data_IF_568257935528
#
_entry.id   IF_568257935528
#
_cell.length_a   1.000
_cell.length_b   1.000
_cell.length_c   1.000
_cell.angle_alpha   90.00
_cell.angle_beta   90.00
_cell.angle_gamma   90.00
#
_symmetry.space_group_name_H-M   'P 1'
#
loop_
_entity.id
_entity.type
_entity.pdbx_description
1 polymer ?
#
# COMPACT_ATOMS: atom_id res chain seq x y z
N UNK A 1 -32.58 6.62 -11.00
CA UNK A 1 -31.27 5.93 -11.80
C UNK A 1 -31.08 6.84 -12.45
N UNK A 2 -31.57 8.24 -12.90
CA UNK A 2 -31.40 9.31 -14.32
C UNK A 2 -29.98 9.57 -13.98
N UNK A 3 -29.38 9.57 -13.00
CA UNK A 3 -27.90 10.31 -12.91
C UNK A 3 -26.72 9.08 -12.21
N UNK A 4 -26.99 7.81 -12.88
CA UNK A 4 -25.87 6.92 -13.08
C UNK A 4 -25.63 6.64 -14.61
N UNK A 5 -24.83 5.93 -15.07
CA UNK A 5 -24.06 5.62 -16.37
C UNK A 5 -23.33 4.66 -16.01
N UNK A 6 -23.57 3.73 -17.52
CA UNK A 6 -22.88 2.67 -17.08
C UNK A 6 -21.51 2.62 -17.72
N UNK A 7 -20.63 1.84 -17.08
CA UNK A 7 -19.13 2.01 -17.68
C UNK A 7 -18.67 0.80 -17.30
N UNK A 8 -17.66 0.46 -18.03
CA UNK A 8 -16.30 -0.88 -18.00
C UNK A 8 -14.91 -0.35 -17.44
N UNK A 9 -14.96 -1.41 -16.24
CA UNK A 9 -13.63 -0.92 -15.56
C UNK A 9 -12.90 -2.58 -15.32
N UNK A 10 -11.94 -2.71 -16.03
CA UNK A 10 -11.51 -4.43 -16.15
C UNK A 10 -12.10 -4.96 -17.27
N UNK A 11 -13.19 -6.21 -16.65
CA UNK A 11 -13.89 -6.77 -17.19
C UNK A 11 -15.19 -6.92 -16.49
N UNK A 12 -15.37 -6.10 -15.44
CA UNK A 12 -16.44 -5.18 -14.89
C UNK A 12 -17.35 -4.29 -14.95
N UNK A 13 -18.47 -4.48 -15.29
CA UNK A 13 -19.81 -3.51 -15.61
C UNK A 13 -19.60 -2.91 -14.39
N UNK A 14 -20.27 -1.38 -14.48
CA UNK A 14 -20.60 -0.41 -13.20
C UNK A 14 -21.44 0.45 -13.01
N UNK A 15 -22.32 0.54 -12.68
CA UNK A 15 -22.95 2.22 -12.56
C UNK A 15 -22.13 2.88 -11.87
N UNK A 16 -21.74 4.00 -12.27
CA UNK A 16 -21.51 5.01 -11.51
C UNK A 16 -22.15 6.89 -11.89
N UNK A 17 -22.10 7.41 -10.80
CA UNK A 17 -22.80 8.31 -10.70
C UNK A 17 -22.04 9.62 -11.84
N UNK A 18 -22.81 9.99 -12.82
CA UNK A 18 -22.58 10.81 -13.71
C UNK A 18 -21.60 11.82 -13.59
N UNK A 19 -21.72 12.76 -12.58
CA UNK A 19 -21.01 14.01 -12.06
C UNK A 19 -19.36 13.53 -11.29
N UNK A 20 -19.17 11.81 -11.14
CA UNK A 20 -17.77 11.54 -10.94
C UNK A 20 -17.24 11.17 -11.54
N UNK A 21 -17.27 11.42 -13.20
CA UNK A 21 -16.39 11.28 -14.43
C UNK A 21 -16.77 12.52 -14.57
N UNK A 22 -17.17 13.61 -14.42
CA UNK A 22 -17.17 14.61 -14.94
C UNK A 22 -16.48 15.99 -13.91
N UNK A 23 -16.52 15.82 -12.46
CA UNK A 23 -15.81 16.59 -11.86
C UNK A 23 -14.35 16.45 -11.60
N UNK A 24 -13.19 17.29 -11.23
CA UNK A 24 -12.51 16.97 -10.88
C UNK A 24 -11.46 16.41 -9.43
N UNK A 25 -12.96 16.76 -8.40
CA UNK A 25 -13.09 15.89 -7.75
C UNK A 25 -14.21 14.96 -7.28
N UNK A 26 -14.32 13.63 -7.22
CA UNK A 26 -15.73 13.32 -7.33
C UNK A 26 -16.58 13.80 -6.14
N UNK A 27 -17.72 13.84 -6.01
CA UNK A 27 -18.49 13.94 -5.18
C UNK A 27 -19.24 13.07 -4.42
N UNK A 28 -19.23 12.90 -3.00
CA UNK A 28 -20.03 12.24 -1.99
C UNK A 28 -21.41 11.56 -1.86
N UNK A 29 -22.02 12.85 -2.75
CA UNK A 29 -23.32 12.31 -2.93
C UNK A 29 -24.05 12.36 -4.72
N UNK A 30 -24.74 11.57 -4.78
CA UNK A 30 -25.63 10.47 -4.14
C UNK A 30 -24.60 9.35 -3.60
N UNK A 31 -23.09 8.73 -4.27
CA UNK A 31 -22.16 8.08 -3.90
C UNK A 31 -21.22 8.08 -4.69
N UNK A 32 -19.91 7.42 -4.18
CA UNK A 32 -18.86 8.23 -4.16
C UNK A 32 -18.22 7.28 -5.23
N UNK A 33 -17.67 7.83 -6.50
CA UNK A 33 -16.70 6.81 -7.29
C UNK A 33 -15.69 7.86 -7.34
N UNK A 34 -14.59 7.08 -7.39
CA UNK A 34 -13.47 7.96 -8.17
C UNK A 34 -12.60 7.37 -9.16
N UNK A 35 -12.89 7.92 -10.67
CA UNK A 35 -12.24 7.03 -11.70
C UNK A 35 -10.77 7.15 -11.67
N UNK A 36 -9.61 7.90 -10.44
CA UNK A 36 -8.30 8.00 -10.95
C UNK A 36 -7.79 7.03 -9.79
N UNK A 37 -8.98 6.25 -8.98
CA UNK A 37 -7.93 5.36 -8.15
C UNK A 37 -8.23 3.96 -8.88
N UNK A 38 -8.74 4.02 -10.28
CA UNK A 38 -8.51 2.78 -11.23
C UNK A 38 -6.99 2.23 -11.36
N UNK A 39 -5.81 3.00 -11.34
CA UNK A 39 -4.52 1.68 -11.09
C UNK A 39 -4.83 0.96 -9.69
N UNK A 40 -5.22 1.71 -8.53
CA UNK A 40 -5.10 1.02 -7.20
C UNK A 40 -6.00 -0.22 -7.23
N UNK A 41 -7.13 -0.26 -7.68
CA UNK A 41 -7.99 -0.98 -7.89
C UNK A 41 -6.97 -2.26 -9.10
N UNK A 42 -6.76 -1.94 -10.17
CA UNK A 42 -6.29 -2.98 -11.08
C UNK A 42 -4.78 -3.57 -10.20
N UNK A 43 -4.14 -2.71 -9.50
CA UNK A 43 -2.97 -3.35 -8.58
C UNK A 43 -3.62 -4.57 -7.82
N UNK A 44 -4.73 -4.44 -6.90
CA UNK A 44 -5.44 -5.22 -6.45
C UNK A 44 -5.79 -6.34 -7.07
N UNK A 45 -6.62 -6.19 -7.82
CA UNK A 45 -6.62 -7.43 -8.55
C UNK A 45 -5.61 -8.79 -8.87
N UNK A 46 -4.76 -7.72 -9.58
CA UNK A 46 -3.24 -8.87 -9.54
C UNK A 46 -2.89 -9.42 -8.25
N UNK A 47 -2.72 -8.18 -7.14
CA UNK A 47 -2.35 -9.13 -5.74
C UNK A 47 -3.00 -9.85 -5.35
N UNK A 48 -4.56 -10.18 -5.19
CA UNK A 48 -5.54 -11.07 -4.76
C UNK A 48 -5.38 -12.47 -6.12
N UNK A 49 -5.50 -12.18 -7.21
CA UNK A 49 -5.35 -13.52 -7.63
C UNK A 49 -3.79 -14.07 -7.30
N UNK A 50 -2.99 -13.93 -7.18
CA UNK A 50 -1.70 -14.20 -7.10
C UNK A 50 -1.47 -14.53 -5.66
N UNK A 51 -1.94 -13.90 -4.69
CA UNK A 51 -2.20 -14.50 -3.08
C UNK A 51 -2.40 -15.48 -3.30
N UNK A 52 -3.98 -15.44 -4.15
CA UNK A 52 -4.85 -17.13 -3.70
C UNK A 52 -4.33 -18.23 -4.64
N UNK A 53 -3.20 -17.91 -5.48
CA UNK A 53 -2.63 -19.44 -6.04
C UNK A 53 -1.59 -19.71 -5.26
N UNK A 54 -1.05 -19.25 -4.18
CA UNK A 54 -0.24 -19.10 -3.13
C UNK A 54 -1.03 -19.59 -1.73
N UNK A 55 -2.16 -19.31 -1.68
CA UNK A 55 -2.91 -19.86 -0.61
C UNK A 55 -3.40 -21.33 -0.63
N UNK A 56 -2.86 -21.95 0.52
CA UNK A 56 -3.29 -23.21 0.71
C UNK A 56 -4.09 -23.67 1.43
N UNK A 57 -5.40 -23.62 0.80
CA UNK A 57 -6.82 -23.69 1.85
C UNK A 57 -6.87 -24.88 2.33
N UNK A 58 -5.96 -25.48 3.34
CA UNK A 58 -6.12 -26.68 3.93
C UNK A 58 -7.16 -27.36 4.86
N UNK A 59 -8.13 -26.49 4.56
CA UNK A 59 -9.64 -26.63 4.94
C UNK A 59 -10.69 -26.98 4.34
N UNK A 60 -10.57 -26.95 3.12
CA UNK A 60 -11.66 -27.02 2.05
C UNK A 60 -12.91 -25.91 2.70
N UNK A 61 -12.32 -24.47 2.77
CA UNK A 61 -12.94 -23.47 3.13
C UNK A 61 -13.40 -22.38 2.05
N UNK A 62 -14.76 -21.98 2.22
CA UNK A 62 -14.91 -21.11 1.40
C UNK A 62 -14.15 -19.42 0.99
N UNK A 63 -13.28 -19.68 -0.29
CA UNK A 63 -12.98 -18.49 0.03
C UNK A 63 -13.51 -17.05 0.29
N UNK A 64 -13.18 -16.41 0.72
CA UNK A 64 -14.32 -14.91 1.13
C UNK A 64 -13.96 -13.91 1.38
N UNK A 65 -14.27 -12.85 0.80
CA UNK A 65 -13.51 -11.72 0.20
C UNK A 65 -14.76 -10.10 1.10
N UNK A 66 -13.63 -9.49 1.75
CA UNK A 66 -14.95 -8.27 2.45
C UNK A 66 -14.54 -6.87 1.71
N UNK A 67 -15.33 -6.12 1.28
CA UNK A 67 -15.10 -4.92 1.09
C UNK A 67 -15.88 -4.19 1.81
N UNK A 68 -14.94 -3.57 3.14
CA UNK A 68 -15.64 -3.29 4.06
C UNK A 68 -16.10 -1.43 4.11
N UNK A 69 -15.70 -0.66 3.06
CA UNK A 69 -15.89 0.23 2.74
C UNK A 69 -16.32 0.25 1.13
N UNK A 70 -17.01 -0.09 0.61
CA UNK A 70 -17.28 -0.94 -0.67
C UNK A 70 -17.77 0.25 -1.53
N UNK A 71 -18.35 1.70 -1.03
CA UNK A 71 -19.24 2.18 -2.15
C UNK A 71 -20.23 1.81 -3.27
N UNK A 72 -20.21 2.15 -3.92
CA UNK A 72 -21.22 1.43 -5.48
C UNK A 72 -19.99 -0.07 -5.79
N UNK A 73 -19.50 -0.86 -4.95
CA UNK A 73 -19.11 -2.10 -5.25
C UNK A 73 -17.79 -2.22 -6.06
N UNK A 74 -17.59 -0.58 -6.96
CA UNK A 74 -16.42 -0.82 -7.68
C UNK A 74 -15.09 -1.94 -7.67
N UNK A 75 -14.67 -2.14 -6.20
CA UNK A 75 -13.68 -2.73 -6.17
C UNK A 75 -14.65 -4.56 -5.62
N UNK A 76 -15.39 -4.88 -4.85
CA UNK A 76 -15.77 -5.83 -4.54
C UNK A 76 -16.12 -6.76 -6.04
N UNK A 77 -17.53 -5.68 -6.72
CA UNK A 77 -17.56 -5.84 -7.64
C UNK A 77 -16.51 -6.68 -8.99
N UNK A 78 -15.42 -6.17 -8.97
CA UNK A 78 -14.44 -6.00 -10.03
C UNK A 78 -13.70 -7.78 -8.84
N UNK A 79 -13.75 -7.54 -8.18
CA UNK A 79 -13.31 -9.02 -7.31
C UNK A 79 -13.97 -10.44 -7.37
N UNK A 80 -15.27 -9.78 -7.96
CA UNK A 80 -16.17 -10.94 -8.26
C UNK A 80 -16.31 -11.63 -9.41
N UNK A 81 -16.02 -10.43 -9.95
CA UNK A 81 -15.48 -11.05 -11.70
C UNK A 81 -14.48 -11.84 -12.31
N UNK A 82 -13.14 -10.95 -11.73
CA UNK A 82 -11.82 -10.73 -12.43
C UNK A 82 -10.98 -11.72 -11.32
N UNK A 83 -11.39 -12.57 -9.91
CA UNK A 83 -10.60 -13.20 -9.45
C UNK A 83 -11.10 -14.30 -9.33
N UNK A 84 -11.57 -15.43 -9.80
CA UNK A 84 -12.31 -16.73 -9.76
C UNK A 84 -12.34 -17.39 -8.82
N UNK A 85 -11.42 -17.49 -8.25
CA UNK A 85 -10.80 -18.75 -6.88
C UNK A 85 -11.66 -17.95 -5.66
N UNK A 86 -12.28 -16.59 -5.61
CA UNK A 86 -13.00 -15.82 -4.22
C UNK A 86 -14.42 -16.48 -4.68
N UNK A 87 -15.31 -17.27 -3.71
CA UNK A 87 -16.67 -17.59 -4.11
C UNK A 87 -17.85 -17.17 -3.51
N UNK A 88 -17.15 -16.29 -2.85
CA UNK A 88 -18.88 -15.21 -1.63
C UNK A 88 -18.07 -14.16 -1.44
N UNK A 89 -18.85 -12.88 -2.09
CA UNK A 89 -17.99 -11.08 -1.68
C UNK A 89 -19.01 -10.65 -1.38
N UNK A 90 -18.38 -9.80 0.33
CA UNK A 90 -19.37 -9.21 1.40
C UNK A 90 -18.97 -7.52 0.45
N UNK A 91 -20.15 -6.90 0.45
CA UNK A 91 -19.96 -5.62 0.12
C UNK A 91 -20.32 -4.90 1.41
N UNK A 92 -19.79 -4.06 2.29
CA UNK A 92 -20.42 -3.16 2.92
C UNK A 92 -20.20 -1.55 2.88
N UNK A 93 -21.48 -0.51 3.03
CA UNK A 93 -21.02 0.65 3.20
C UNK A 93 -22.49 0.97 4.22
N UNK A 94 -21.82 2.16 4.43
CA UNK A 94 -23.38 2.72 5.59
C UNK A 94 -24.30 4.38 4.61
N UNK A 95 -23.75 4.27 3.38
CA UNK A 95 -24.42 4.50 1.99
C UNK A 95 -25.71 3.62 1.84
N UNK A 96 -26.42 3.75 1.69
CA UNK A 96 -27.74 2.62 1.64
C UNK A 96 -28.07 2.78 0.10
N UNK A 97 -28.06 4.03 -0.56
CA UNK A 97 -27.90 4.51 -2.16
C UNK A 97 -26.66 3.42 -2.91
N UNK A 98 -25.38 3.32 -2.65
CA UNK A 98 -23.96 3.06 -2.56
C UNK A 98 -24.49 1.13 -2.73
N UNK A 99 -25.48 1.09 -1.84
CA UNK A 99 -25.33 -1.00 -1.98
C UNK A 99 -26.50 -0.48 -2.61
N UNK A 100 -27.74 0.02 -3.04
CA UNK A 100 -28.32 -0.08 -4.48
C UNK A 100 -27.70 -0.57 -5.38
N UNK A 101 -26.77 0.89 -5.79
CA UNK A 101 -26.26 1.00 -7.21
C UNK A 101 -25.42 -0.29 -7.19
N UNK A 102 -24.73 -0.75 -5.78
CA UNK A 102 -23.57 -2.02 -6.33
C UNK A 102 -24.68 -3.06 -6.47
N UNK A 103 -25.62 -3.46 -6.28
CA UNK A 103 -26.49 -4.67 -6.80
C UNK A 103 -27.31 -4.74 -7.85
N UNK A 104 -27.56 -3.43 -8.45
CA UNK A 104 -27.71 -3.23 -9.56
C UNK A 104 -26.49 -3.82 -10.65
N UNK A 105 -25.24 -2.98 -10.06
CA UNK A 105 -24.04 -3.90 -10.99
C UNK A 105 -23.71 -5.13 -10.41
N UNK A 106 -23.65 -5.89 -9.95
CA UNK A 106 -24.33 -6.94 -9.68
C UNK A 106 -25.00 -7.94 -10.78
N UNK A 107 -25.98 -7.37 -10.92
CA UNK A 107 -27.45 -7.75 -11.87
C UNK A 107 -26.15 -7.54 -13.13
N UNK A 108 -25.99 -6.61 -13.53
CA UNK A 108 -25.21 -6.45 -15.05
C UNK A 108 -24.46 -7.59 -15.33
N UNK A 109 -23.46 -7.91 -13.89
CA UNK A 109 -22.31 -8.96 -14.19
C UNK A 109 -23.06 -10.22 -14.07
N UNK A 110 -24.59 -10.60 -14.09
CA UNK A 110 -24.86 -12.12 -13.65
C UNK A 110 -23.68 -12.82 -12.18
N UNK A 111 -23.70 -12.11 -11.27
CA UNK A 111 -22.92 -12.03 -10.46
C UNK A 111 -23.86 -12.53 -8.87
N UNK A 112 -24.80 -12.11 -8.70
CA UNK A 112 -26.03 -11.71 -7.65
C UNK A 112 -25.75 -12.79 -6.74
N UNK A 113 -25.44 -14.32 -6.72
CA UNK A 113 -25.81 -15.32 -6.45
C UNK A 113 -24.23 -14.99 -5.71
N UNK A 114 -23.35 -14.46 -6.00
CA UNK A 114 -21.88 -14.43 -5.24
C UNK A 114 -22.02 -13.20 -4.59
N UNK A 115 -22.55 -12.41 -4.10
CA UNK A 115 -22.08 -11.39 -3.54
C UNK A 115 -23.32 -11.19 -2.43
N UNK A 116 -22.93 -10.65 -1.39
CA UNK A 116 -24.26 -9.94 0.03
C UNK A 116 -23.70 -8.87 0.44
N UNK A 117 -24.68 -8.59 0.61
CA UNK A 117 -24.70 -6.90 0.98
C UNK A 117 -25.02 -6.29 1.93
N UNK A 118 -24.44 -5.59 2.18
CA UNK A 118 -24.95 -4.95 3.97
C UNK A 118 -24.60 -3.61 3.43
N UNK A 119 -25.49 -2.79 5.00
CA UNK A 119 -25.66 -1.47 5.52
C UNK A 119 -25.54 -1.29 6.72
N UNK A 120 -24.33 -1.40 7.44
CA UNK A 120 -23.79 -1.12 8.76
C UNK A 120 -22.41 -0.32 8.91
N UNK A 121 -22.69 -0.32 10.33
CA UNK A 121 -21.16 0.45 10.59
C UNK A 121 -19.55 -0.94 10.45
N UNK A 122 -18.70 -0.23 10.02
CA UNK A 122 -17.98 -1.00 9.48
C UNK A 122 -17.24 -2.15 10.16
N UNK A 123 -17.04 -1.61 11.87
CA UNK A 123 -16.54 -2.62 12.54
C UNK A 123 -17.62 -3.88 13.04
N UNK A 124 -19.04 -3.04 12.90
CA UNK A 124 -19.84 -4.23 13.33
C UNK A 124 -20.29 -5.04 12.14
N UNK A 125 -20.23 -4.78 11.09
CA UNK A 125 -19.96 -5.63 10.00
C UNK A 125 -18.88 -6.40 9.96
N UNK A 126 -17.43 -6.02 10.15
CA UNK A 126 -16.55 -6.96 10.14
C UNK A 126 -16.57 -8.14 11.26
N UNK A 127 -16.88 -7.79 12.62
CA UNK A 127 -17.33 -8.03 13.86
C UNK A 127 -18.45 -9.71 13.77
N UNK A 128 -19.49 -9.22 13.14
CA UNK A 128 -20.77 -9.50 13.36
C UNK A 128 -20.41 -11.46 12.58
N UNK A 129 -19.68 -11.76 11.98
CA UNK A 129 -19.47 -13.02 11.18
C UNK A 129 -18.18 -13.79 11.61
N UNK A 130 -17.51 -13.46 12.93
CA UNK A 130 -16.40 -14.10 13.58
C UNK A 130 -17.27 -14.72 14.98
N UNK A 131 -18.26 -14.30 15.15
CA UNK A 131 -19.33 -14.65 16.38
C UNK A 131 -20.03 -16.01 15.80
N UNK A 132 -20.27 -16.13 14.35
CA UNK A 132 -21.05 -17.29 13.78
C UNK A 132 -19.91 -18.40 13.69
N UNK A 133 -18.97 -19.32 14.87
CA UNK A 133 -18.11 -20.46 14.81
C UNK A 133 -17.65 -20.38 13.71
N UNK A 134 -16.26 -19.20 13.92
CA UNK A 134 -15.02 -19.71 12.58
C UNK A 134 -15.32 -19.03 11.35
N UNK A 135 -16.05 -18.16 11.34
CA UNK A 135 -16.29 -17.76 9.71
C UNK A 135 -15.35 -16.38 9.73
N UNK A 136 -14.54 -16.08 9.68
CA UNK A 136 -13.26 -15.13 9.29
C UNK A 136 -13.17 -15.13 8.17
N UNK A 137 -12.84 -13.77 7.49
CA UNK A 137 -13.07 -13.56 5.75
C UNK A 137 -11.36 -13.97 5.66
N UNK A 138 -11.11 -14.49 4.12
CA UNK A 138 -10.00 -14.98 3.98
C UNK A 138 -8.79 -13.50 3.10
N UNK A 139 -10.04 -12.83 2.54
CA UNK A 139 -9.21 -11.16 2.25
C UNK A 139 -10.54 -9.98 3.23
N UNK A 140 -9.79 -9.19 3.84
CA UNK A 140 -10.81 -7.95 3.79
C UNK A 140 -9.53 -6.76 3.21
N UNK A 141 -10.57 -5.98 2.69
CA UNK A 141 -10.33 -4.64 2.22
C UNK A 141 -10.59 -3.39 2.84
N UNK A 142 -9.75 -2.86 3.47
CA UNK A 142 -10.29 -1.77 4.10
C UNK A 142 -9.85 -0.65 3.71
N UNK A 143 -10.81 0.29 2.69
CA UNK A 143 -10.64 1.78 1.85
C UNK A 143 -11.26 2.94 2.35
N UNK A 144 -11.00 3.25 3.59
CA UNK A 144 -12.17 4.29 4.27
C UNK A 144 -11.54 5.79 3.60
N UNK A 145 -12.20 6.69 3.93
CA UNK A 145 -11.70 8.09 3.87
C UNK A 145 -10.83 8.54 4.89
N UNK A 146 -10.04 9.15 4.47
CA UNK A 146 -8.50 9.67 5.59
C UNK A 146 -8.16 8.46 6.03
N UNK A 147 -8.11 8.09 7.15
CA UNK A 147 -7.19 7.41 8.09
C UNK A 147 -7.84 6.19 8.36
N UNK A 148 -7.10 4.89 7.80
CA UNK A 148 -7.69 3.62 8.52
C UNK A 148 -7.22 3.25 9.67
N UNK A 149 -6.84 4.11 10.95
CA UNK A 149 -6.56 3.88 12.24
C UNK A 149 -8.04 3.45 13.11
N UNK A 150 -9.24 4.03 13.32
CA UNK A 150 -9.77 3.76 14.15
C UNK A 150 -10.19 2.36 13.36
N UNK A 151 -10.26 1.11 12.63
CA UNK A 151 -10.75 0.57 12.17
C UNK A 151 -9.96 -1.03 11.73
N UNK A 152 -8.55 -0.56 12.74
CA UNK A 152 -7.81 -1.68 12.26
C UNK A 152 -7.80 -3.26 13.47
N UNK A 153 -8.28 -2.59 14.51
CA UNK A 153 -8.13 -4.02 15.11
C UNK A 153 -9.88 -4.91 14.73
N UNK A 154 -10.52 -3.78 14.20
CA UNK A 154 -11.67 -4.45 13.87
C UNK A 154 -11.26 -5.84 12.44
N UNK A 155 -10.60 -4.89 11.71
CA UNK A 155 -10.25 -5.27 10.46
C UNK A 155 -9.20 -7.01 11.08
N UNK A 156 -8.18 -6.83 11.68
CA UNK A 156 -7.08 -7.87 12.27
C UNK A 156 -8.08 -9.24 13.07
N UNK A 157 -9.56 -8.63 13.78
CA UNK A 157 -10.09 -9.94 14.35
C UNK A 157 -11.15 -10.49 13.06
N UNK A 158 -11.40 -10.09 12.24
CA UNK A 158 -11.92 -10.60 11.11
C UNK A 158 -11.21 -11.08 10.07
N UNK A 159 -10.20 -11.22 9.89
CA UNK A 159 -9.06 -11.96 9.00
C UNK A 159 -9.13 -12.99 9.51
N UNK A 160 -9.26 -14.59 8.63
CA UNK A 160 -8.20 -15.90 8.78
C UNK A 160 -6.93 -16.06 9.16
N UNK A 161 -6.61 -16.44 9.32
CA UNK A 161 -4.87 -17.57 9.77
C UNK A 161 -4.65 -17.53 7.86
N UNK A 162 -3.72 -16.88 7.74
CA UNK A 162 -2.56 -17.34 6.82
C UNK A 162 -3.87 -16.23 5.31
N UNK A 163 -4.38 -15.49 6.29
CA UNK A 163 -5.23 -14.49 4.97
C UNK A 163 -4.41 -13.49 4.53
N UNK A 164 -5.18 -12.22 3.87
CA UNK A 164 -4.74 -11.10 3.59
C UNK A 164 -5.74 -9.63 3.91
N UNK A 165 -4.71 -8.73 4.45
CA UNK A 165 -5.23 -7.37 4.73
C UNK A 165 -4.91 -6.77 4.13
N UNK A 166 -5.60 -5.87 3.29
CA UNK A 166 -5.17 -4.66 2.23
C UNK A 166 -5.82 -3.31 2.78
N UNK A 167 -4.76 -2.63 3.22
CA UNK A 167 -5.01 -1.07 3.65
C UNK A 167 -5.02 0.24 2.88
N UNK A 168 -5.86 0.95 2.35
CA UNK A 168 -5.45 2.13 2.16
C UNK A 168 -5.87 3.06 3.05
N UNK A 169 -4.47 4.06 3.01
CA UNK A 169 -4.77 5.73 3.69
C UNK A 169 -4.95 6.83 2.96
N UNK A 170 -5.82 7.56 2.81
CA UNK A 170 -5.86 9.15 2.18
C UNK A 170 -5.76 10.29 3.10
N UNK A 171 -5.11 10.53 4.78
CA UNK A 171 -4.97 11.02 5.28
C UNK A 171 -3.43 11.48 4.72
N UNK A 172 -3.17 11.97 3.55
CA UNK A 172 -1.75 12.17 3.22
C UNK A 172 -1.09 13.14 3.64
N UNK A 173 -1.65 14.03 3.99
CA UNK A 173 -1.07 15.08 4.87
C UNK A 173 -0.64 14.81 6.30
N UNK A 174 -1.12 14.15 6.94
CA UNK A 174 -0.79 13.65 8.31
C UNK A 174 0.61 12.53 8.43
N UNK A 175 0.10 11.84 7.30
CA UNK A 175 1.73 10.76 7.08
C UNK A 175 2.37 11.39 6.21
N UNK A 176 2.61 12.68 5.77
CA UNK A 176 3.91 13.24 4.77
C UNK A 176 4.38 14.28 6.11
N UNK A 177 3.86 13.83 7.19
CA UNK A 177 4.62 15.21 8.04
C UNK A 177 4.15 16.31 8.82
N UNK A 178 3.21 16.71 8.01
CA UNK A 178 2.45 18.74 8.03
C UNK A 178 1.73 18.41 9.60
N UNK A 179 1.02 17.13 9.85
CA UNK A 179 0.54 17.25 11.49
C UNK A 179 1.36 16.03 12.05
N UNK A 180 2.52 16.26 12.75
CA UNK A 180 3.15 15.50 13.48
C UNK A 180 2.63 14.93 14.60
N UNK A 181 2.06 15.35 15.50
CA UNK A 181 1.25 15.34 16.75
C UNK A 181 0.48 14.16 16.01
N UNK A 182 -0.80 14.47 15.31
CA UNK A 182 -2.01 13.51 14.86
C UNK A 182 -1.24 12.34 14.23
N UNK A 183 -0.27 12.73 13.28
CA UNK A 183 0.64 11.38 12.90
C UNK A 183 1.14 10.40 14.08
N UNK A 184 1.28 10.69 14.97
CA UNK A 184 1.98 9.75 16.40
C UNK A 184 0.63 9.48 16.64
N UNK A 185 -0.19 9.92 17.39
CA UNK A 185 -1.82 9.67 17.70
C UNK A 185 -2.53 8.72 17.17
N UNK A 186 -2.47 8.74 15.68
CA UNK A 186 -3.26 7.71 14.74
C UNK A 186 -2.06 6.54 14.53
N UNK A 187 -0.76 6.79 14.38
CA UNK A 187 0.37 5.77 13.56
C UNK A 187 1.02 5.21 14.51
N UNK A 188 1.42 5.79 15.76
CA UNK A 188 2.29 5.47 16.60
C UNK A 188 3.46 5.92 16.16
N UNK A 189 3.93 6.81 15.16
CA UNK A 189 5.31 7.10 14.76
C UNK A 189 5.17 8.17 14.12
N UNK A 190 6.05 9.20 14.89
CA UNK A 190 6.79 10.47 13.91
C UNK A 190 6.96 10.60 12.14
N UNK A 191 6.62 11.34 11.61
CA UNK A 191 6.84 11.51 10.31
C UNK A 191 7.44 13.02 10.33
N UNK A 192 8.29 12.95 9.59
CA UNK A 192 9.18 13.70 9.03
C UNK A 192 8.71 14.93 7.30
N UNK A 193 8.61 16.04 7.08
CA UNK A 193 8.11 16.30 6.22
C UNK A 193 9.46 16.35 5.04
N UNK A 194 9.44 15.16 3.92
CA UNK A 194 11.17 14.78 3.53
C UNK A 194 11.25 14.38 1.87
N UNK A 195 11.54 14.24 1.50
CA UNK A 195 12.07 13.55 0.17
C UNK A 195 11.00 12.67 -0.62
N UNK A 196 11.34 11.81 1.05
CA UNK A 196 11.04 10.56 1.00
C UNK A 196 9.87 9.88 1.81
N UNK A 197 9.18 11.27 2.06
CA UNK A 197 8.21 11.12 2.97
C UNK A 197 6.83 9.79 2.69
N UNK A 198 6.80 9.92 1.78
CA UNK A 198 6.01 8.25 0.76
C UNK A 198 6.29 7.05 1.10
N UNK A 199 7.55 6.67 1.26
CA UNK A 199 7.94 5.56 1.94
C UNK A 199 7.53 5.33 3.65
N UNK A 200 8.13 6.57 4.17
CA UNK A 200 8.31 6.83 5.74
C UNK A 200 6.52 6.72 6.04
N UNK A 201 5.73 7.67 5.30
CA UNK A 201 4.29 6.87 5.44
C UNK A 201 3.53 5.37 5.42
N UNK A 202 3.84 4.73 4.39
CA UNK A 202 3.86 3.48 4.10
C UNK A 202 4.07 2.67 5.22
N UNK A 203 6.03 2.68 5.89
CA UNK A 203 6.25 2.12 6.66
C UNK A 203 5.62 2.77 8.58
N UNK A 204 4.87 3.27 8.39
CA UNK A 204 4.32 3.86 9.38
C UNK A 204 3.01 3.45 9.17
N UNK A 205 2.29 3.05 8.18
CA UNK A 205 0.73 1.98 7.99
C UNK A 205 1.14 1.03 8.34
N UNK A 206 2.13 0.59 7.91
CA UNK A 206 2.97 -1.06 8.16
C UNK A 206 2.87 -1.40 9.86
N UNK A 207 4.26 -0.73 10.34
CA UNK A 207 4.42 -0.47 11.61
C UNK A 207 3.44 -0.47 12.96
N UNK A 208 2.03 0.60 12.70
CA UNK A 208 0.86 0.87 13.47
C UNK A 208 -0.06 -0.36 13.69
N UNK A 209 -0.55 -0.68 12.26
CA UNK A 209 -1.14 -1.90 12.04
C UNK A 209 -0.45 -3.55 12.55
N UNK A 210 1.05 -3.72 12.73
CA UNK A 210 1.50 -4.51 13.10
C UNK A 210 1.81 -4.36 14.27
N UNK A 211 1.94 -3.07 15.34
CA UNK A 211 2.21 -2.94 16.43
C UNK A 211 0.71 -3.62 16.97
N UNK A 212 -0.49 -3.26 16.56
CA UNK A 212 -1.91 -3.32 16.90
C UNK A 212 -2.04 -5.25 17.02
N UNK A 213 -1.33 -5.86 15.89
CA UNK A 213 -2.11 -7.17 15.41
C UNK A 213 -0.98 -7.75 16.05
N UNK A 214 0.25 -7.81 16.82
CA UNK A 214 0.74 -8.08 17.69
C UNK A 214 0.33 -8.38 19.32
N UNK A 215 -0.66 -7.55 19.57
CA UNK A 215 -1.54 -7.24 20.42
C UNK A 215 -2.38 -8.30 20.36
N UNK A 216 -2.80 -8.70 19.46
CA UNK A 216 -3.95 -10.18 19.14
C UNK A 216 -3.29 -11.27 18.85
N UNK A 217 -1.96 -11.37 19.29
CA UNK A 217 -0.58 -12.28 18.52
C UNK A 217 -1.32 -13.06 17.10
N UNK A 218 -0.86 -12.19 16.72
CA UNK A 218 -1.32 -11.65 15.29
C UNK A 218 -0.08 -10.96 14.80
N UNK A 219 1.08 -11.70 13.52
CA UNK A 219 1.99 -11.30 12.93
C UNK A 219 1.55 -10.81 11.68
N UNK A 220 2.38 -9.67 10.83
CA UNK A 220 1.65 -9.47 9.41
C UNK A 220 3.22 -9.44 8.84
N UNK A 221 3.33 -9.26 7.45
CA UNK A 221 4.00 -9.78 6.58
C UNK A 221 3.50 -8.84 5.60
N UNK A 222 4.51 -7.85 5.15
CA UNK A 222 4.32 -6.39 3.71
C UNK A 222 4.55 -8.08 2.68
N UNK A 223 3.64 -7.69 1.77
CA UNK A 223 4.12 -8.49 0.08
C UNK A 223 3.74 -7.78 -0.75
N UNK A 224 3.39 -6.34 -0.62
CA UNK A 224 3.13 -5.34 -1.77
C UNK A 224 2.31 -4.18 -1.15
N UNK A 225 3.24 -3.34 -1.53
CA UNK A 225 2.94 -1.58 -1.16
C UNK A 225 2.57 -0.68 -2.50
N UNK A 226 1.76 -0.01 -2.13
CA UNK A 226 2.57 1.08 -3.14
C UNK A 226 1.59 2.39 -3.32
N UNK A 227 2.16 3.79 -3.56
CA UNK A 227 1.40 4.97 -3.08
C UNK A 227 1.88 5.78 -4.06
N UNK A 228 0.55 6.62 -4.23
CA UNK A 228 0.56 7.81 -4.79
C UNK A 228 0.53 9.18 -4.33
N UNK A 229 -0.18 10.34 -5.15
CA UNK A 229 0.21 11.53 -4.44
C UNK A 229 -1.21 11.64 -3.28
N UNK A 230 -2.42 11.09 -3.70
CA UNK A 230 -3.27 10.93 -3.00
C UNK A 230 -3.91 9.71 -2.24
N UNK A 231 -3.22 8.47 -2.29
CA UNK A 231 -3.18 7.66 -1.20
C UNK A 231 -2.04 6.97 -1.02
N UNK A 232 -2.33 6.40 0.07
CA UNK A 232 -1.09 4.73 0.64
C UNK A 232 -1.07 3.63 0.49
N UNK A 233 -1.14 2.34 -0.16
CA UNK A 233 -2.10 1.38 0.00
C UNK A 233 -0.77 0.38 0.15
N UNK A 234 -1.11 -0.71 1.50
CA UNK A 234 -0.75 -1.81 1.70
C UNK A 234 -0.85 -3.17 1.86
N UNK A 235 -0.68 -4.09 1.37
CA UNK A 235 -1.23 -5.46 1.23
C UNK A 235 -0.29 -6.42 2.62
N UNK A 236 -0.75 -6.90 3.15
CA UNK A 236 -0.20 -7.65 4.56
C UNK A 236 -0.68 -9.11 4.54
N UNK A 237 -0.17 -9.97 4.80
CA UNK A 237 -0.63 -11.21 5.11
C UNK A 237 -0.40 -11.16 6.40
N UNK A 238 -1.34 -12.20 6.60
CA UNK A 238 -1.74 -12.54 8.46
C UNK A 238 -1.26 -13.73 8.71
N UNK A 239 -0.45 -13.93 9.82
CA UNK A 239 -0.34 -15.38 10.87
C UNK A 239 -0.90 -15.00 11.94
N UNK A 240 -1.83 -16.18 12.37
CA UNK A 240 -1.98 -16.28 14.13
C UNK A 240 -1.33 -16.87 14.70
N UNK A 241 -0.18 -15.95 15.56
CA UNK A 241 0.85 -17.08 15.91
C UNK A 241 1.82 -16.12 17.03
N UNK A 242 1.52 -16.19 18.43
CA UNK A 242 1.78 -15.49 19.24
C UNK A 242 3.79 -15.54 18.94
N UNK A 243 4.40 -16.93 18.96
CA UNK A 243 5.80 -16.55 18.43
C UNK A 243 6.01 -15.86 17.55
N UNK A 244 5.65 -15.69 16.55
CA UNK A 244 5.91 -14.94 15.37
C UNK A 244 5.43 -13.35 15.52
N UNK A 245 4.50 -13.32 16.04
CA UNK A 245 3.79 -11.76 16.87
C UNK A 245 4.89 -10.69 17.46
N UNK A 246 5.86 -11.36 18.73
CA UNK A 246 7.23 -11.38 19.80
C UNK A 246 7.75 -10.91 18.54
N UNK A 247 8.45 -11.22 17.08
CA UNK A 247 9.16 -11.11 16.48
C UNK A 247 8.71 -9.21 15.86
N UNK A 248 7.95 -8.91 16.01
CA UNK A 248 7.33 -7.21 15.14
C UNK A 248 8.91 -6.32 15.61
N UNK A 249 9.15 -6.68 16.51
CA UNK A 249 10.14 -5.47 17.30
C UNK A 249 11.14 -5.39 16.32
N UNK A 250 11.50 -6.72 15.92
CA UNK A 250 12.79 -6.92 15.09
C UNK A 250 13.07 -5.95 13.78
N UNK A 251 11.67 -5.81 13.38
CA UNK A 251 11.53 -5.10 12.41
C UNK A 251 10.65 -3.52 12.60
N UNK A 252 11.03 -2.72 13.37
CA UNK A 252 10.93 -1.62 13.91
C UNK A 252 12.23 -1.08 14.38
N UNK A 253 12.08 0.66 13.94
CA UNK A 253 13.08 1.52 13.80
C UNK A 253 12.84 3.09 14.03
N UNK A 254 13.77 3.30 13.70
CA UNK A 254 13.54 5.02 13.17
C UNK A 254 14.61 5.27 12.28
N UNK A 255 14.12 6.19 11.21
CA UNK A 255 15.14 7.32 10.51
C UNK A 255 15.55 8.37 10.69
N UNK A 256 16.92 8.47 10.68
CA UNK A 256 17.56 9.99 11.10
C UNK A 256 17.98 10.54 9.75
N UNK A 257 17.67 12.23 9.78
CA UNK A 257 18.07 12.47 8.55
C UNK A 257 18.48 13.68 9.40
N UNK A 258 19.90 14.13 8.55
CA UNK A 258 20.62 15.70 8.99
C UNK A 258 20.28 16.25 7.39
N UNK A 259 18.68 17.56 8.05
CA UNK A 259 18.83 18.25 6.77
C UNK A 259 19.54 19.00 6.37
N UNK A 260 20.99 19.75 6.64
CA UNK A 260 21.99 20.34 6.43
C UNK A 260 22.72 19.45 5.19
N UNK A 261 23.20 18.48 5.47
CA UNK A 261 24.33 17.78 4.90
C UNK A 261 23.44 16.34 4.19
N UNK A 262 22.28 16.10 4.23
CA UNK A 262 21.41 15.30 3.72
C UNK A 262 21.61 13.70 4.06
N UNK A 263 22.81 13.91 4.91
CA UNK A 263 22.99 12.32 5.38
C UNK A 263 21.63 11.34 6.14
N UNK A 264 21.57 10.34 5.75
CA UNK A 264 20.27 9.51 6.77
C UNK A 264 20.82 7.96 7.22
N UNK A 265 20.33 7.49 7.91
CA UNK A 265 20.70 6.30 8.75
C UNK A 265 19.52 5.67 9.04
N UNK A 266 19.59 4.68 9.51
CA UNK A 266 18.44 3.95 10.28
C UNK A 266 18.90 3.63 11.18
N UNK A 267 17.95 3.01 12.64
CA UNK A 267 18.19 2.17 13.84
C UNK A 267 17.48 1.46 14.27
N UNK A 268 17.43 0.86 14.66
CA UNK A 268 15.88 0.06 15.98
C UNK A 268 15.98 0.73 17.14
N UNK A 269 17.00 1.48 17.81
CA UNK A 269 17.08 2.61 19.05
C UNK A 269 16.78 4.22 18.61
N UNK A 270 16.15 4.51 19.50
CA UNK A 270 16.01 6.09 19.44
C UNK A 270 17.21 6.41 20.41
N UNK A 271 17.48 7.53 19.49
CA UNK A 271 18.29 8.23 19.89
C UNK A 271 18.92 9.72 19.50
N UNK A 272 19.06 10.61 20.33
CA UNK A 272 19.10 12.32 19.72
C UNK A 272 20.72 12.58 19.40
N UNK A 273 21.62 11.74 18.41
CA UNK A 273 22.66 12.13 18.29
C UNK A 273 22.56 13.10 17.13
N UNK A 274 24.16 13.66 17.32
CA UNK A 274 24.40 14.35 16.44
C UNK A 274 25.17 13.90 14.90
N UNK A 275 25.12 14.68 13.86
CA UNK A 275 25.08 14.34 12.74
C UNK A 275 26.97 14.15 12.86
N UNK A 276 26.99 12.93 12.65
CA UNK A 276 28.58 12.69 12.26
C UNK A 276 29.56 13.51 11.58
N UNK A 277 28.95 13.82 10.34
CA UNK A 277 29.14 14.41 9.25
C UNK A 277 29.48 15.80 9.57
N UNK A 278 28.43 16.54 10.04
CA UNK A 278 28.66 18.13 9.96
C UNK A 278 27.81 18.58 11.69
N UNK A 279 28.12 17.31 12.51
CA UNK A 279 27.55 18.06 14.12
C UNK A 279 26.30 18.99 14.06
N UNK A 280 25.29 19.16 13.34
CA UNK A 280 23.98 18.95 13.50
C UNK A 280 23.02 18.05 13.96
N UNK A 281 21.84 18.77 14.17
CA UNK A 281 20.97 17.82 15.05
C UNK A 281 20.31 16.85 13.99
N UNK A 282 20.14 15.67 14.00
CA UNK A 282 19.20 14.82 13.27
C UNK A 282 17.72 15.05 13.19
N UNK A 283 16.88 15.00 12.72
CA UNK A 283 15.35 15.26 12.46
C UNK A 283 15.08 13.49 12.34
N UNK A 284 14.14 13.20 13.48
CA UNK A 284 13.91 11.69 13.02
C UNK A 284 12.45 11.20 12.88
N UNK A 285 12.30 10.00 12.04
CA UNK A 285 11.36 9.87 11.71
C UNK A 285 10.98 8.31 12.24
N UNK A 286 9.87 8.07 12.75
CA UNK A 286 9.28 6.94 13.35
C UNK A 286 8.79 6.70 14.90
N UNK A 287 8.40 5.72 15.84
CA UNK A 287 8.85 4.45 15.19
C UNK A 287 8.26 4.17 14.06
N UNK A 288 8.91 3.50 12.80
CA UNK A 288 8.03 2.81 11.69
C UNK A 288 8.92 1.47 11.71
N UNK A 289 7.99 0.77 10.17
CA UNK A 289 8.38 -0.45 9.83
C UNK A 289 9.96 -0.15 9.09
N UNK A 290 10.85 -0.97 9.14
CA UNK A 290 12.24 -1.06 8.79
C UNK A 290 12.74 -2.22 7.83
N UNK A 291 11.86 -3.08 8.03
CA UNK A 291 11.81 -4.73 7.37
C UNK A 291 11.44 -4.60 5.71
N UNK A 292 10.98 -5.67 5.18
CA UNK A 292 10.93 -5.87 4.04
C UNK A 292 10.30 -5.50 3.71
N UNK A 293 9.19 -4.74 2.26
CA UNK A 293 7.89 -3.98 1.85
C UNK A 293 7.24 -5.15 0.61
N UNK A 294 8.22 -5.56 0.11
CA UNK A 294 7.76 -6.95 -0.97
C UNK A 294 8.13 -8.15 -0.83
N UNK A 295 7.10 -9.07 -1.36
CA UNK A 295 7.43 -10.27 -1.35
C UNK A 295 7.53 -10.65 -3.04
N UNK A 296 9.23 -10.66 -3.32
CA UNK A 296 9.88 -10.93 -4.49
C UNK A 296 9.56 -12.14 -5.24
N UNK A 297 9.37 -12.96 -4.44
CA UNK A 297 9.47 -14.28 -5.60
C UNK A 297 7.60 -14.47 -5.40
N UNK A 298 6.35 -13.75 -4.83
CA UNK A 298 5.24 -13.50 -4.98
C UNK A 298 5.03 -12.89 -6.74
N UNK A 299 5.59 -11.72 -6.22
CA UNK A 299 5.65 -10.49 -7.73
C UNK A 299 6.15 -11.29 -8.91
N UNK A 300 7.10 -12.25 -8.57
CA UNK A 300 8.34 -12.59 -10.30
C UNK A 300 6.75 -13.47 -10.74
N UNK A 301 6.46 -14.09 -9.48
CA UNK A 301 5.40 -15.31 -10.36
C UNK A 301 4.75 -14.56 -10.60
N UNK A 302 3.60 -13.25 -10.02
CA UNK A 302 2.64 -12.26 -10.99
C UNK A 302 3.51 -12.14 -12.59
N UNK A 303 4.30 -11.33 -12.61
CA UNK A 303 5.18 -11.13 -13.59
C UNK A 303 4.85 -12.19 -14.77
N UNK A 304 5.31 -12.73 -14.31
CA UNK A 304 4.98 -14.46 -15.30
C UNK A 304 4.04 -14.78 -15.74
N UNK A 305 3.29 -14.74 -14.63
CA UNK A 305 1.46 -15.50 -15.35
C UNK A 305 0.86 -14.30 -15.97
N UNK A 306 0.93 -12.97 -15.62
CA UNK A 306 0.07 -12.20 -15.66
C UNK A 306 0.78 -11.22 -16.73
N UNK A 307 1.51 -10.85 -17.04
CA UNK A 307 2.45 -9.61 -17.63
C UNK A 307 3.42 -10.29 -18.54
N UNK A 308 3.44 -11.30 -18.88
CA UNK A 308 4.73 -11.66 -19.78
C UNK A 308 4.68 -11.68 -21.20
N UNK A 309 3.23 -11.16 -21.79
CA UNK A 309 2.62 -11.60 -22.89
C UNK A 309 2.90 -10.24 -23.23
N UNK A 310 3.74 -9.73 -24.24
CA UNK A 310 4.06 -8.05 -24.73
C UNK A 310 3.09 -8.02 -25.38
N UNK A 311 1.97 -9.06 -25.95
CA UNK A 311 1.07 -8.88 -27.40
C UNK A 311 0.02 -7.66 -26.96
N UNK A 312 -0.02 -7.56 -25.44
CA UNK A 312 -1.13 -6.53 -24.93
C UNK A 312 -0.64 -5.26 -25.42
N UNK A 313 -0.67 -4.40 -26.41
CA UNK A 313 -0.30 -3.16 -26.57
C UNK A 313 -1.04 -2.00 -25.39
N UNK A 314 -1.61 -2.55 -23.95
CA UNK A 314 -2.31 -1.46 -23.67
C UNK A 314 -1.18 -0.94 -22.22
N UNK A 315 -1.03 0.42 -22.54
CA UNK A 315 0.01 1.39 -21.68
C UNK A 315 -0.58 1.02 -20.15
N UNK A 316 -1.73 0.55 -20.24
CA UNK A 316 -1.99 0.38 -18.25
C UNK A 316 -1.05 -0.74 -18.15
N UNK A 317 -0.98 -2.03 -18.66
CA UNK A 317 -0.56 -3.09 -18.64
C UNK A 317 1.01 -2.76 -18.23
N UNK A 318 1.80 -1.97 -19.13
CA UNK A 318 2.86 -1.75 -19.24
C UNK A 318 3.45 -0.77 -17.88
N UNK A 319 2.38 -0.42 -17.48
CA UNK A 319 2.72 0.67 -16.46
C UNK A 319 2.26 0.23 -14.98
N UNK A 320 1.59 -0.99 -14.71
CA UNK A 320 1.07 -1.85 -13.88
C UNK A 320 2.92 -2.70 -13.90
N UNK A 321 3.33 -3.30 -14.68
CA UNK A 321 4.56 -4.24 -14.92
C UNK A 321 5.59 -3.63 -14.84
N UNK A 322 5.67 -2.21 -14.88
CA UNK A 322 6.89 -1.21 -14.78
C UNK A 322 6.78 -1.37 -12.56
N UNK A 323 5.70 -1.11 -12.14
CA UNK A 323 5.81 -0.70 -10.91
C UNK A 323 6.69 -2.20 -9.95
N UNK A 324 5.58 -3.37 -10.79
CA UNK A 324 6.26 -4.71 -9.76
C UNK A 324 8.22 -5.18 -10.77
N UNK A 325 8.43 -4.81 -11.40
CA UNK A 325 9.91 -4.98 -12.22
C UNK A 325 10.37 -4.14 -11.36
N UNK A 326 10.29 -2.91 -10.67
CA UNK A 326 10.87 -1.84 -10.01
C UNK A 326 10.98 -2.69 -8.43
N UNK A 327 9.80 -3.09 -8.27
CA UNK A 327 9.72 -3.59 -6.62
C UNK A 327 10.64 -4.88 -6.36
N UNK A 328 10.79 -5.54 -7.61
CA UNK A 328 11.49 -7.19 -7.61
C UNK A 328 12.91 -6.60 -7.14
N UNK A 329 13.45 -5.43 -7.90
CA UNK A 329 14.56 -4.85 -7.70
C UNK A 329 14.89 -3.84 -7.26
N UNK A 330 13.80 -3.35 -6.44
CA UNK A 330 13.96 -2.38 -5.13
C UNK A 330 15.06 -2.94 -3.68
N UNK A 331 16.41 -1.88 -3.53
CA UNK A 331 16.53 -2.47 -2.34
C UNK A 331 15.62 -1.92 -1.16
N UNK A 332 14.71 -2.84 -0.55
CA UNK A 332 13.89 -2.66 0.36
C UNK A 332 14.31 -3.32 1.72
N UNK A 333 15.71 -3.46 2.05
CA UNK A 333 16.26 -3.10 3.50
C UNK A 333 17.07 -1.78 3.83
N UNK A 334 16.79 -0.72 2.95
CA UNK A 334 17.21 0.34 2.71
C UNK A 334 16.32 1.26 3.16
N UNK A 335 15.06 1.47 4.09
CA UNK A 335 13.74 2.43 4.77
C UNK A 335 13.73 3.48 4.37
N UNK A 336 14.48 4.25 3.07
CA UNK A 336 14.40 5.30 2.39
C UNK A 336 15.36 5.91 1.27
N UNK A 337 14.86 6.59 0.71
CA UNK A 337 15.77 7.12 -0.60
C UNK A 337 16.10 8.29 -0.58
N UNK A 338 16.98 8.41 -1.85
CA UNK A 338 17.70 9.80 -2.44
C UNK A 338 17.11 10.50 -3.14
N UNK A 339 16.84 11.37 -4.09
CA UNK A 339 16.01 12.09 -5.40
C UNK A 339 17.16 12.99 -6.27
N UNK A 340 17.44 12.53 -7.70
CA UNK A 340 18.02 13.39 -8.39
C UNK A 340 18.49 14.75 -8.07
N UNK A 341 17.01 15.38 -7.90
CA UNK A 341 16.45 16.64 -7.50
C UNK A 341 17.71 17.09 -6.13
N UNK A 342 17.67 16.78 -5.21
CA UNK A 342 17.82 16.57 -4.00
C UNK A 342 19.95 16.37 -4.08
N UNK A 343 20.62 15.45 -4.55
CA UNK A 343 21.75 15.31 -5.57
C UNK A 343 22.22 15.97 -6.66
N UNK A 344 21.64 16.92 -6.83
CA UNK A 344 21.50 18.07 -7.90
C UNK A 344 21.79 19.03 -7.14
N UNK A 345 20.69 19.79 -6.25
CA UNK A 345 20.97 20.41 -5.69
C UNK A 345 22.34 20.95 -4.56
N UNK A 346 22.73 19.55 -3.70
CA UNK A 346 23.82 19.23 -3.23
C UNK A 346 24.95 19.85 -4.10
N UNK A 347 24.94 18.89 -4.97
CA UNK A 347 26.16 19.22 -6.15
C UNK A 347 26.48 20.67 -6.66
N UNK A 348 25.06 21.78 -6.67
CA UNK A 348 25.00 22.64 -7.05
C UNK A 348 25.36 22.48 -8.42
N UNK A 349 25.20 21.50 -9.42
CA UNK A 349 24.84 21.39 -10.60
C UNK A 349 23.94 20.83 -11.14
N UNK A 350 23.53 20.87 -12.37
CA UNK A 350 22.12 19.98 -13.30
C UNK A 350 22.17 18.71 -13.04
N UNK A 351 21.17 18.11 -13.07
CA UNK A 351 21.37 16.82 -12.29
C UNK A 351 21.17 15.87 -13.37
N UNK A 352 22.28 14.65 -13.26
CA UNK A 352 22.74 13.71 -14.23
C UNK A 352 21.40 13.33 -14.28
N UNK A 353 21.13 11.86 -15.86
CA UNK A 353 20.09 10.94 -15.61
C UNK A 353 20.12 10.17 -14.06
N UNK A 354 18.52 9.39 -13.53
CA UNK A 354 18.64 8.38 -12.43
C UNK A 354 19.39 7.48 -12.82
N UNK A 355 19.22 6.68 -14.29
CA UNK A 355 20.27 5.46 -14.49
C UNK A 355 21.81 5.89 -14.55
N UNK A 356 22.03 6.76 -14.55
CA UNK A 356 23.45 7.04 -14.75
C UNK A 356 24.26 6.84 -13.38
N UNK A 357 23.08 7.52 -12.26
CA UNK A 357 23.39 8.21 -11.21
C UNK A 357 23.86 6.67 -10.30
N UNK A 358 22.99 6.12 -10.98
CA UNK A 358 22.52 4.22 -10.47
C UNK A 358 24.19 3.32 -10.62
N UNK A 359 24.26 3.54 -12.00
CA UNK A 359 25.41 2.71 -12.55
C UNK A 359 26.88 3.59 -12.14
N UNK A 360 26.81 4.53 -11.85
CA UNK A 360 28.13 5.16 -11.18
C UNK A 360 28.36 4.77 -9.47
N UNK A 361 26.89 4.85 -8.82
CA UNK A 361 27.32 4.61 -7.48
C UNK A 361 27.50 2.76 -7.34
N UNK A 362 26.88 1.66 -8.26
CA UNK A 362 27.59 0.69 -8.65
C UNK A 362 29.02 0.16 -8.72
N UNK A 363 28.99 1.29 -9.90
CA UNK A 363 30.70 1.31 -10.49
C UNK A 363 31.73 1.71 -9.30
N UNK A 364 31.19 2.36 -8.46
CA UNK A 364 31.79 2.45 -7.12
C UNK A 364 32.10 1.65 -5.72
N UNK A 365 31.10 0.36 -6.16
CA UNK A 365 30.76 -0.61 -5.52
C UNK A 365 29.95 -0.80 -4.07
N UNK A 366 29.04 0.19 -4.18
CA UNK A 366 27.87 0.23 -3.45
C UNK A 366 26.47 -0.79 -4.32
N UNK A 367 25.60 -0.90 -3.51
CA UNK A 367 24.74 -1.52 -4.02
C UNK A 367 23.59 -0.15 -4.55
N UNK A 368 22.84 -0.34 -5.68
CA UNK A 368 21.80 0.84 -5.89
C UNK A 368 20.64 0.04 -6.25
N UNK A 369 19.84 0.99 -6.31
CA UNK A 369 18.24 0.62 -7.23
C UNK A 369 17.30 1.71 -7.72
N UNK A 370 16.33 1.54 -8.32
CA UNK A 370 15.32 2.20 -8.60
C UNK A 370 14.06 2.26 -7.24
N UNK A 371 13.42 3.20 -7.28
CA UNK A 371 12.18 3.17 -5.90
C UNK A 371 10.88 3.35 -7.06
N UNK A 372 9.75 2.46 -6.32
CA UNK A 372 8.55 2.72 -6.63
C UNK A 372 7.90 3.82 -5.87
N UNK A 373 8.29 4.64 -5.01
CA UNK A 373 7.67 5.48 -4.30
C UNK A 373 7.94 7.03 -4.81
N UNK A 374 8.93 7.20 -6.05
CA UNK A 374 9.49 7.68 -6.51
C UNK A 374 10.03 7.57 -7.68
N UNK A 375 9.72 8.75 -9.05
CA UNK A 375 10.74 8.30 -10.49
C UNK A 375 11.44 8.85 -10.23
N UNK A 376 11.92 9.68 -9.41
CA UNK A 376 13.56 10.42 -9.69
C UNK A 376 14.44 9.77 -8.15
N UNK A 377 13.64 8.89 -7.76
CA UNK A 377 14.34 8.12 -6.31
C UNK A 377 15.10 7.11 -6.95
N UNK A 378 16.52 7.16 -6.23
CA UNK A 378 17.13 5.63 -5.66
C UNK A 378 17.24 5.18 -4.07
N UNK A 379 16.89 4.08 -4.09
CA UNK A 379 17.96 3.24 -2.81
C UNK A 379 19.33 3.01 -3.43
N UNK A 380 19.96 3.34 -2.25
CA UNK A 380 21.79 2.65 -1.81
C UNK A 380 21.90 2.79 -0.14
N UNK A 381 22.76 1.94 0.20
CA UNK A 381 23.70 1.65 1.09
C UNK A 381 24.86 2.58 1.23
N UNK A 382 25.24 3.58 0.04
CA UNK A 382 26.22 5.04 -0.09
C UNK A 382 25.32 5.94 0.86
N UNK A 383 26.03 6.62 1.68
CA UNK A 383 25.72 7.47 2.20
C UNK A 383 25.80 8.69 1.39
N UNK A 384 25.43 10.08 1.87
CA UNK A 384 25.04 10.98 0.97
C UNK A 384 26.80 12.02 1.06
N UNK A 385 27.42 11.78 1.78
CA UNK A 385 28.70 11.90 1.08
C UNK A 385 29.67 11.19 0.37
N UNK A 386 29.24 9.94 0.42
CA UNK A 386 29.87 8.91 -0.73
C UNK A 386 29.21 9.51 -1.81
N UNK A 387 27.78 9.23 -2.21
CA UNK A 387 26.89 9.98 -3.37
C UNK A 387 27.88 11.14 -3.86
N UNK A 388 28.12 12.01 -3.24
CA UNK A 388 28.42 13.45 -3.31
C UNK A 388 30.04 12.93 -4.28
N UNK A 389 30.95 12.86 -3.53
CA UNK A 389 32.28 11.58 -3.79
C UNK A 389 32.09 11.18 -4.99
N UNK A 390 31.71 10.32 -4.90
CA UNK A 390 31.30 9.54 -6.46
C UNK A 390 31.19 10.52 -7.79
N UNK A 391 29.94 11.23 -7.31
CA UNK A 391 29.68 12.10 -8.65
C UNK A 391 30.07 13.19 -9.32
N UNK A 392 31.22 14.11 -7.49
CA UNK A 392 32.13 14.67 -8.13
C UNK A 392 33.35 14.67 -8.67
N UNK A 393 34.28 13.38 -8.99
CA UNK A 393 35.42 12.69 -9.53
C UNK A 393 35.29 12.36 -10.87
N UNK A 394 33.93 12.02 -11.74
CA UNK A 394 33.88 11.78 -12.97
C UNK A 394 32.99 12.89 -13.61
N UNK A 395 33.41 14.37 -13.27
CA UNK A 395 32.80 15.33 -14.23
C UNK A 395 34.61 15.55 -14.60
#
# INVERSE_FOLDING_TARGET
>A
MDNFIQITEGQTKLLVPKNSLQEKVPPHYPAFFNPLARLNRDLSIYIYNIFLEEYNNIKNNQITFADAFGGIGSRGLRVAVEVPKVSKIYINDINELAIITAKESAHLNNIDAKCIFSINEVCKFLISRPTERNKRFTIVDLDPFGSPSPFIECVLRSVEDEGLISITATDTAVLSGIYQNVCLRKYFGLSINNTYSNEVATRLIVSSTALIAARLGISLRPIFVHSNRHYFRVFLKVSISNSKANMVFDNLGYIKHCFKCGERNFSSIYSKDLCSVCSSKFNISGQLWTGKLFDKTMILNLIKKYLSDDSTNDKKNQQIKQLFDISVDELDDIPYYFTVDEIGSMLRTSPKKLSKIIEEIICSGYRASRTIFRPTGLKTNASMSDILSILKIRE
#
